data_IF_646223521782
#
_entry.id   IF_646223521782
#
_cell.length_a   1.000
_cell.length_b   1.000
_cell.length_c   1.000
_cell.angle_alpha   90.00
_cell.angle_beta   90.00
_cell.angle_gamma   90.00
#
_symmetry.space_group_name_H-M   'P 1'
#
loop_
_entity.id
_entity.type
_entity.pdbx_description
1 polymer ?
2 non-polymer ?
3 water ?
#
# COMPACT_ATOMS: atom_id res chain seq x y z
N UNK A 2 -17.39 -29.54 0.65
CA UNK A 2 -17.62 -28.28 -0.06
C UNK A 2 -18.77 -27.49 0.55
N UNK A 3 -18.66 -26.16 0.51
CA UNK A 3 -19.59 -25.26 1.18
C UNK A 3 -19.99 -24.18 0.19
N UNK A 4 -21.15 -24.33 -0.43
CA UNK A 4 -21.63 -23.35 -1.40
C UNK A 4 -23.01 -22.86 -0.99
N UNK A 5 -23.27 -21.58 -1.25
CA UNK A 5 -24.56 -20.98 -0.97
C UNK A 5 -25.26 -20.50 -2.23
N UNK A 6 -24.62 -20.55 -3.39
CA UNK A 6 -25.20 -19.99 -4.61
C UNK A 6 -26.04 -21.05 -5.32
N UNK A 7 -27.31 -20.73 -5.54
CA UNK A 7 -28.20 -21.58 -6.31
C UNK A 7 -29.41 -20.74 -6.67
N UNK A 8 -30.18 -21.24 -7.63
CA UNK A 8 -31.35 -20.50 -8.12
C UNK A 8 -32.49 -20.73 -7.14
N UNK A 9 -32.61 -19.82 -6.16
CA UNK A 9 -33.75 -19.86 -5.24
C UNK A 9 -34.81 -18.79 -5.53
N UNK A 10 -34.49 -17.83 -6.38
CA UNK A 10 -35.31 -16.64 -6.53
C UNK A 10 -36.40 -16.84 -7.58
N UNK A 11 -37.55 -16.19 -7.36
CA UNK A 11 -38.63 -16.18 -8.32
C UNK A 11 -39.28 -14.80 -8.31
N UNK A 12 -39.89 -14.44 -9.44
CA UNK A 12 -40.55 -13.16 -9.59
C UNK A 12 -42.01 -13.43 -9.92
N UNK A 13 -42.90 -13.06 -9.00
CA UNK A 13 -44.32 -13.36 -9.19
C UNK A 13 -44.98 -12.43 -10.22
N UNK A 14 -44.58 -11.18 -10.28
CA UNK A 14 -45.23 -10.20 -11.12
C UNK A 14 -44.39 -9.78 -12.31
N UNK A 15 -44.80 -8.68 -12.93
CA UNK A 15 -44.03 -8.11 -14.03
C UNK A 15 -42.99 -7.13 -13.49
N UNK A 16 -41.97 -6.87 -14.30
CA UNK A 16 -40.95 -5.92 -13.89
C UNK A 16 -41.38 -4.50 -14.21
N UNK A 17 -40.83 -3.56 -13.45
CA UNK A 17 -40.93 -2.14 -13.75
C UNK A 17 -39.70 -1.71 -14.53
N UNK A 18 -39.90 -0.99 -15.62
CA UNK A 18 -38.81 -0.53 -16.46
C UNK A 18 -38.43 0.89 -16.08
N UNK A 19 -37.13 1.12 -15.93
CA UNK A 19 -36.59 2.43 -15.62
C UNK A 19 -35.50 2.73 -16.61
N UNK A 20 -35.32 4.00 -16.88
CA UNK A 20 -34.27 4.41 -17.80
C UNK A 20 -33.10 4.94 -17.01
N UNK A 21 -31.89 4.50 -17.37
CA UNK A 21 -30.72 5.06 -16.73
C UNK A 21 -30.71 6.55 -16.94
N UNK A 22 -29.97 7.23 -16.11
CA UNK A 22 -29.87 8.65 -16.21
C UNK A 22 -28.73 8.97 -17.20
N UNK A 23 -28.70 10.21 -17.70
CA UNK A 23 -27.89 10.51 -18.88
C UNK A 23 -26.42 10.19 -18.67
N UNK A 24 -25.84 10.60 -17.52
CA UNK A 24 -24.41 10.41 -17.41
C UNK A 24 -24.08 8.93 -17.22
N UNK A 25 -24.98 8.15 -16.60
CA UNK A 25 -24.77 6.70 -16.53
C UNK A 25 -24.78 6.07 -17.92
N UNK A 26 -25.69 6.53 -18.79
CA UNK A 26 -25.71 6.05 -20.16
C UNK A 26 -24.41 6.37 -20.89
N UNK A 27 -23.92 7.60 -20.71
CA UNK A 27 -22.68 8.02 -21.37
C UNK A 27 -21.50 7.18 -20.92
N UNK A 28 -21.43 6.85 -19.62
CA UNK A 28 -20.34 6.00 -19.15
C UNK A 28 -20.53 4.55 -19.59
N UNK A 29 -21.77 4.09 -19.70
CA UNK A 29 -22.02 2.78 -20.31
C UNK A 29 -21.61 2.77 -21.77
N UNK A 30 -21.85 3.86 -22.50
CA UNK A 30 -21.39 3.94 -23.88
C UNK A 30 -19.87 3.84 -23.97
N UNK A 31 -19.17 4.58 -23.10
CA UNK A 31 -17.70 4.50 -23.06
C UNK A 31 -17.24 3.07 -22.84
N UNK A 32 -17.90 2.36 -21.93
CA UNK A 32 -17.51 0.99 -21.61
C UNK A 32 -17.73 0.07 -22.81
N UNK A 33 -18.87 0.22 -23.50
CA UNK A 33 -19.15 -0.63 -24.65
C UNK A 33 -18.15 -0.40 -25.78
N UNK A 34 -17.74 0.85 -26.00
CA UNK A 34 -16.89 1.17 -27.14
C UNK A 34 -15.41 0.97 -26.88
N UNK A 35 -14.99 0.88 -25.62
CA UNK A 35 -13.57 0.81 -25.29
C UNK A 35 -12.99 -0.57 -25.56
N UNK A 38 -9.16 -4.59 -22.99
CA UNK A 38 -8.57 -3.86 -21.87
C UNK A 38 -8.24 -4.84 -20.74
N UNK A 39 -7.96 -4.33 -19.54
CA UNK A 39 -7.60 -5.21 -18.43
C UNK A 39 -8.87 -5.65 -17.72
N UNK A 40 -9.57 -6.61 -18.35
CA UNK A 40 -10.93 -6.94 -17.96
C UNK A 40 -11.00 -7.61 -16.60
N UNK A 41 -9.93 -8.27 -16.16
CA UNK A 41 -10.01 -9.14 -15.00
C UNK A 41 -10.29 -8.40 -13.70
N UNK A 42 -10.15 -7.07 -13.67
CA UNK A 42 -10.28 -6.36 -12.39
C UNK A 42 -11.71 -6.18 -11.94
N UNK A 43 -12.72 -6.59 -12.74
CA UNK A 43 -14.07 -6.55 -12.21
C UNK A 43 -14.23 -7.45 -10.99
N UNK A 44 -13.46 -8.53 -10.93
CA UNK A 44 -13.59 -9.46 -9.81
C UNK A 44 -13.13 -8.80 -8.51
N UNK A 45 -11.99 -8.09 -8.54
CA UNK A 45 -11.51 -7.50 -7.30
C UNK A 45 -12.43 -6.37 -6.82
N UNK A 46 -13.07 -5.65 -7.74
CA UNK A 46 -14.02 -4.60 -7.36
C UNK A 46 -15.27 -5.20 -6.72
N UNK A 47 -15.80 -6.27 -7.30
CA UNK A 47 -16.99 -6.90 -6.74
C UNK A 47 -16.69 -7.50 -5.36
N UNK A 48 -15.52 -8.13 -5.21
CA UNK A 48 -15.15 -8.69 -3.90
C UNK A 48 -15.02 -7.58 -2.87
N UNK A 49 -14.48 -6.43 -3.28
CA UNK A 49 -14.30 -5.32 -2.35
C UNK A 49 -15.63 -4.77 -1.88
N UNK A 50 -16.59 -4.62 -2.81
CA UNK A 50 -17.92 -4.15 -2.40
C UNK A 50 -18.61 -5.16 -1.50
N UNK A 51 -18.47 -6.45 -1.80
CA UNK A 51 -19.02 -7.49 -0.91
C UNK A 51 -18.43 -7.39 0.48
N UNK A 52 -17.12 -7.20 0.56
CA UNK A 52 -16.46 -7.03 1.86
C UNK A 52 -17.02 -5.81 2.59
N UNK A 53 -17.23 -4.70 1.88
CA UNK A 53 -17.78 -3.51 2.52
C UNK A 53 -19.20 -3.74 3.03
N UNK A 54 -19.99 -4.50 2.27
CA UNK A 54 -21.37 -4.78 2.68
C UNK A 54 -21.40 -5.67 3.91
N UNK A 55 -20.47 -6.62 3.99
CA UNK A 55 -20.34 -7.46 5.17
C UNK A 55 -19.89 -6.67 6.39
N UNK A 56 -18.89 -5.80 6.21
CA UNK A 56 -18.45 -4.97 7.32
C UNK A 56 -19.57 -4.08 7.84
N UNK A 57 -20.39 -3.54 6.93
CA UNK A 57 -21.51 -2.70 7.34
C UNK A 57 -22.49 -3.47 8.21
N UNK A 58 -22.83 -4.70 7.79
CA UNK A 58 -23.70 -5.54 8.59
C UNK A 58 -23.07 -5.88 9.94
N UNK A 59 -21.80 -6.31 9.92
CA UNK A 59 -21.15 -6.69 11.17
C UNK A 59 -21.17 -5.55 12.18
N UNK A 60 -20.76 -4.35 11.76
CA UNK A 60 -20.71 -3.23 12.68
C UNK A 60 -22.08 -2.91 13.23
N UNK A 61 -23.12 -3.03 12.41
CA UNK A 61 -24.47 -2.74 12.87
C UNK A 61 -24.93 -3.76 13.91
N UNK A 62 -24.73 -5.05 13.65
CA UNK A 62 -25.16 -6.08 14.59
C UNK A 62 -24.37 -5.99 15.89
N UNK A 63 -23.06 -5.74 15.81
CA UNK A 63 -22.25 -5.63 17.03
C UNK A 63 -22.67 -4.39 17.83
N UNK A 64 -23.09 -3.32 17.16
CA UNK A 64 -23.58 -2.14 17.88
C UNK A 64 -24.81 -2.47 18.71
N UNK A 65 -25.74 -3.25 18.14
CA UNK A 65 -26.82 -3.82 18.92
C UNK A 65 -26.27 -5.00 19.71
N UNK A 66 -27.13 -5.80 20.32
CA UNK A 66 -26.63 -6.95 21.02
C UNK A 66 -26.86 -8.22 20.25
N UNK A 67 -26.83 -8.12 18.92
CA UNK A 67 -27.39 -9.17 18.07
C UNK A 67 -26.36 -10.22 17.70
N UNK A 68 -26.82 -11.46 17.65
CA UNK A 68 -25.98 -12.57 17.21
C UNK A 68 -25.55 -12.36 15.77
N UNK A 69 -24.36 -12.85 15.46
CA UNK A 69 -23.80 -12.69 14.12
C UNK A 69 -24.15 -13.89 13.26
N UNK A 70 -24.66 -13.65 12.06
CA UNK A 70 -24.96 -14.72 11.11
C UNK A 70 -23.68 -15.14 10.40
N UNK A 71 -23.81 -16.09 9.47
CA UNK A 71 -22.67 -16.47 8.65
C UNK A 71 -22.34 -15.34 7.69
N UNK A 72 -21.09 -14.88 7.72
CA UNK A 72 -20.68 -13.71 6.93
C UNK A 72 -19.60 -14.16 5.96
N UNK A 73 -19.97 -14.30 4.68
CA UNK A 73 -19.12 -14.96 3.70
C UNK A 73 -19.29 -14.31 2.34
N UNK A 74 -18.27 -14.47 1.50
CA UNK A 74 -18.29 -14.09 0.09
C UNK A 74 -18.14 -15.37 -0.72
N UNK A 75 -19.03 -15.57 -1.69
CA UNK A 75 -18.98 -16.75 -2.56
C UNK A 75 -18.89 -16.35 -4.02
N UNK A 76 -18.02 -17.05 -4.76
CA UNK A 76 -17.96 -16.96 -6.21
C UNK A 76 -18.34 -18.30 -6.80
N UNK A 77 -19.09 -18.29 -7.90
CA UNK A 77 -19.37 -19.52 -8.62
C UNK A 77 -19.21 -19.29 -10.10
N UNK A 78 -18.50 -20.19 -10.77
CA UNK A 78 -18.40 -20.19 -12.23
C UNK A 78 -19.32 -21.26 -12.81
N UNK A 79 -19.86 -20.98 -13.99
CA UNK A 79 -20.64 -21.98 -14.73
C UNK A 79 -20.24 -21.88 -16.18
N UNK A 80 -19.37 -22.81 -16.62
CA UNK A 80 -18.93 -22.82 -18.02
C UNK A 80 -20.07 -23.13 -18.97
N UNK A 81 -20.95 -24.06 -18.59
CA UNK A 81 -22.04 -24.47 -19.48
C UNK A 81 -22.96 -23.30 -19.80
N UNK A 82 -23.15 -22.38 -18.86
CA UNK A 82 -24.02 -21.22 -19.05
C UNK A 82 -23.25 -19.93 -19.26
N UNK A 83 -21.92 -19.96 -19.23
CA UNK A 83 -21.13 -18.76 -19.45
C UNK A 83 -21.37 -17.65 -18.45
N UNK A 84 -21.46 -18.00 -17.15
CA UNK A 84 -21.69 -17.02 -16.11
C UNK A 84 -20.59 -17.09 -15.05
N UNK A 85 -20.40 -15.96 -14.36
CA UNK A 85 -19.71 -15.90 -13.09
C UNK A 85 -20.65 -15.19 -12.12
N UNK A 86 -20.73 -15.69 -10.89
CA UNK A 86 -21.66 -15.14 -9.91
C UNK A 86 -20.89 -14.83 -8.64
N UNK A 87 -21.19 -13.68 -8.03
CA UNK A 87 -20.70 -13.39 -6.69
C UNK A 87 -21.92 -13.19 -5.78
N UNK A 88 -21.84 -13.73 -4.57
CA UNK A 88 -22.91 -13.53 -3.60
C UNK A 88 -22.28 -13.34 -2.24
N UNK A 89 -22.78 -12.37 -1.49
CA UNK A 89 -22.33 -12.21 -0.12
C UNK A 89 -23.55 -12.11 0.80
N UNK A 90 -23.32 -12.39 2.08
CA UNK A 90 -24.38 -12.39 3.08
C UNK A 90 -24.37 -11.11 3.92
N UNK A 91 -23.98 -9.98 3.31
CA UNK A 91 -23.88 -8.70 3.97
C UNK A 91 -25.19 -7.94 4.04
N UNK A 92 -25.08 -6.61 4.18
CA UNK A 92 -26.22 -5.78 4.57
C UNK A 92 -27.22 -5.61 3.43
N UNK A 93 -26.83 -5.91 2.20
CA UNK A 93 -27.74 -5.84 1.08
C UNK A 93 -28.15 -4.40 0.75
N UNK A 94 -29.15 -4.31 -0.12
CA UNK A 94 -29.64 -3.03 -0.62
C UNK A 94 -31.16 -3.02 -0.58
N UNK A 95 -31.73 -1.89 -0.19
CA UNK A 95 -33.17 -1.66 -0.31
C UNK A 95 -33.53 -1.35 -1.76
N UNK A 96 -34.82 -1.36 -2.05
CA UNK A 96 -35.26 -0.97 -3.40
C UNK A 96 -34.81 0.44 -3.72
N UNK A 97 -34.91 1.35 -2.74
CA UNK A 97 -34.48 2.73 -2.95
C UNK A 97 -33.02 2.80 -3.43
N UNK A 98 -32.14 2.04 -2.81
CA UNK A 98 -30.75 2.05 -3.23
C UNK A 98 -30.58 1.44 -4.61
N UNK A 99 -31.29 0.34 -4.90
CA UNK A 99 -31.20 -0.26 -6.21
C UNK A 99 -31.62 0.70 -7.32
N UNK A 100 -32.38 1.74 -6.98
CA UNK A 100 -32.80 2.75 -7.94
C UNK A 100 -31.97 4.02 -7.78
N UNK A 101 -31.54 4.31 -6.55
CA UNK A 101 -30.59 5.40 -6.30
C UNK A 101 -29.18 4.87 -6.53
N UNK A 102 -28.84 4.74 -7.81
CA UNK A 102 -27.58 4.15 -8.24
C UNK A 102 -26.37 4.93 -7.73
N UNK A 129 -17.19 8.70 -7.89
CA UNK A 129 -17.93 7.71 -8.65
C UNK A 129 -18.87 6.92 -7.74
N UNK A 130 -18.47 6.73 -6.48
CA UNK A 130 -19.27 5.95 -5.56
C UNK A 130 -19.10 4.46 -5.83
N UNK A 131 -18.94 3.66 -4.77
CA UNK A 131 -18.56 2.27 -4.97
C UNK A 131 -19.66 1.43 -5.63
N UNK A 132 -20.93 1.83 -5.49
CA UNK A 132 -21.95 1.18 -6.30
C UNK A 132 -21.65 1.30 -7.78
N UNK A 133 -21.07 2.43 -8.19
CA UNK A 133 -20.71 2.68 -9.57
C UNK A 133 -19.48 1.93 -10.07
N UNK A 134 -18.45 1.77 -9.24
CA UNK A 134 -17.25 1.07 -9.70
C UNK A 134 -17.57 -0.40 -10.00
N UNK A 135 -18.26 -1.08 -9.08
CA UNK A 135 -18.70 -2.44 -9.38
C UNK A 135 -19.61 -2.48 -10.59
N UNK A 136 -20.30 -1.38 -10.88
CA UNK A 136 -21.24 -1.33 -11.98
C UNK A 136 -20.50 -1.27 -13.33
N UNK A 137 -19.62 -0.28 -13.50
CA UNK A 137 -18.94 -0.17 -14.78
C UNK A 137 -18.01 -1.35 -15.02
N UNK A 138 -17.40 -1.87 -13.94
CA UNK A 138 -16.56 -3.07 -14.04
C UNK A 138 -17.35 -4.24 -14.60
N UNK A 139 -18.55 -4.48 -14.06
CA UNK A 139 -19.36 -5.61 -14.49
C UNK A 139 -19.73 -5.51 -15.97
N UNK A 140 -20.15 -4.31 -16.41
CA UNK A 140 -20.54 -4.21 -17.81
C UNK A 140 -19.35 -4.23 -18.75
N UNK A 141 -18.13 -4.12 -18.23
CA UNK A 141 -16.95 -4.34 -19.06
C UNK A 141 -16.93 -5.75 -19.64
N UNK A 142 -17.47 -6.72 -18.90
CA UNK A 142 -17.36 -8.13 -19.23
C UNK A 142 -18.71 -8.78 -19.50
N UNK A 143 -19.82 -8.06 -19.36
CA UNK A 143 -21.15 -8.68 -19.31
C UNK A 143 -21.97 -8.34 -20.55
N UNK A 144 -22.66 -9.36 -21.09
CA UNK A 144 -23.77 -9.08 -21.99
C UNK A 144 -24.97 -8.57 -21.21
N UNK A 145 -25.21 -9.14 -20.04
CA UNK A 145 -26.25 -8.62 -19.17
C UNK A 145 -25.90 -8.97 -17.74
N UNK A 146 -26.49 -8.24 -16.82
CA UNK A 146 -26.25 -8.42 -15.40
C UNK A 146 -27.59 -8.67 -14.72
N UNK A 147 -27.60 -9.65 -13.82
CA UNK A 147 -28.82 -10.09 -13.14
C UNK A 147 -28.51 -10.07 -11.65
N UNK A 148 -29.25 -9.25 -10.89
CA UNK A 148 -28.91 -9.00 -9.50
C UNK A 148 -30.10 -9.34 -8.61
N UNK A 149 -29.83 -9.97 -7.47
CA UNK A 149 -30.84 -10.13 -6.43
C UNK A 149 -30.29 -9.55 -5.15
N UNK A 150 -31.10 -8.75 -4.47
CA UNK A 150 -30.62 -8.16 -3.23
C UNK A 150 -31.77 -8.09 -2.24
N UNK A 151 -31.43 -8.24 -0.96
CA UNK A 151 -32.41 -8.11 0.12
C UNK A 151 -31.70 -7.50 1.31
N UNK A 152 -32.22 -6.35 1.77
CA UNK A 152 -31.61 -5.66 2.90
C UNK A 152 -31.73 -6.50 4.18
N UNK A 153 -30.70 -6.42 5.02
CA UNK A 153 -30.72 -7.10 6.32
C UNK A 153 -31.66 -6.46 7.31
N UNK A 154 -32.19 -5.29 7.00
CA UNK A 154 -33.16 -4.66 7.89
C UNK A 154 -34.39 -5.55 8.06
N UNK A 155 -34.91 -5.70 9.28
CA UNK A 155 -36.10 -6.55 9.47
C UNK A 155 -37.25 -6.14 8.55
N UNK A 156 -37.96 -7.14 8.05
CA UNK A 156 -39.10 -6.89 7.19
C UNK A 156 -38.77 -6.50 5.78
N UNK A 157 -37.50 -6.52 5.38
CA UNK A 157 -37.11 -6.14 4.04
C UNK A 157 -37.58 -7.16 3.02
N UNK A 158 -37.97 -6.67 1.85
CA UNK A 158 -38.32 -7.52 0.72
C UNK A 158 -37.11 -7.73 -0.17
N UNK A 159 -37.17 -8.80 -0.96
CA UNK A 159 -36.12 -9.07 -1.93
C UNK A 159 -36.48 -8.48 -3.29
N UNK A 160 -35.45 -8.13 -4.06
CA UNK A 160 -35.66 -7.53 -5.37
C UNK A 160 -34.75 -8.15 -6.41
N UNK A 161 -35.25 -8.17 -7.63
CA UNK A 161 -34.50 -8.51 -8.82
C UNK A 161 -34.20 -7.23 -9.60
N UNK A 162 -32.96 -7.07 -10.03
CA UNK A 162 -32.54 -5.94 -10.86
C UNK A 162 -31.88 -6.50 -12.11
N UNK A 163 -32.31 -6.04 -13.29
CA UNK A 163 -31.83 -6.59 -14.56
C UNK A 163 -31.38 -5.47 -15.47
N UNK A 164 -30.26 -5.68 -16.17
CA UNK A 164 -29.92 -4.74 -17.23
C UNK A 164 -29.02 -5.42 -18.27
N UNK A 165 -29.25 -5.09 -19.55
CA UNK A 165 -28.32 -5.50 -20.59
C UNK A 165 -27.35 -4.39 -20.97
N UNK A 166 -27.30 -3.32 -20.19
CA UNK A 166 -26.38 -2.23 -20.48
C UNK A 166 -26.93 -1.20 -21.44
N UNK A 167 -28.13 -1.41 -21.96
CA UNK A 167 -28.81 -0.40 -22.76
C UNK A 167 -29.33 0.68 -21.83
N UNK A 168 -30.11 1.61 -22.35
CA UNK A 168 -30.58 2.65 -21.47
C UNK A 168 -31.61 2.31 -20.43
N UNK A 169 -31.96 1.03 -20.29
CA UNK A 169 -33.06 0.59 -19.45
C UNK A 169 -32.54 -0.40 -18.43
N UNK A 170 -33.10 -0.36 -17.22
CA UNK A 170 -32.97 -1.47 -16.28
C UNK A 170 -34.36 -1.81 -15.77
N UNK A 171 -34.46 -3.00 -15.19
CA UNK A 171 -35.74 -3.52 -14.71
C UNK A 171 -35.62 -3.86 -13.24
N UNK A 172 -36.71 -3.64 -12.51
CA UNK A 172 -36.74 -3.99 -11.10
C UNK A 172 -38.07 -4.67 -10.80
N UNK A 173 -38.03 -5.72 -9.98
CA UNK A 173 -39.25 -6.41 -9.58
C UNK A 173 -39.02 -7.02 -8.21
N UNK A 174 -40.08 -7.08 -7.40
CA UNK A 174 -39.97 -7.78 -6.14
C UNK A 174 -39.79 -9.28 -6.40
N UNK A 175 -38.90 -9.91 -5.62
CA UNK A 175 -38.55 -11.30 -5.84
C UNK A 175 -38.66 -12.06 -4.52
N UNK A 176 -39.21 -13.26 -4.59
CA UNK A 176 -39.21 -14.17 -3.44
C UNK A 176 -37.94 -15.02 -3.45
N UNK A 177 -37.63 -15.59 -2.30
CA UNK A 177 -36.49 -16.49 -2.23
C UNK A 177 -35.14 -15.84 -2.27
N UNK A 178 -35.06 -14.53 -2.02
CA UNK A 178 -33.78 -13.82 -2.01
C UNK A 178 -33.20 -13.95 -0.61
N UNK A 179 -31.97 -14.41 -0.54
CA UNK A 179 -31.24 -14.43 0.72
C UNK A 179 -30.79 -13.02 1.08
N UNK A 180 -30.78 -12.73 2.38
CA UNK A 180 -30.25 -11.44 2.84
C UNK A 180 -28.84 -11.22 2.30
N UNK A 181 -28.59 -10.02 1.77
CA UNK A 181 -27.33 -9.74 1.10
C UNK A 181 -27.55 -9.46 -0.38
N UNK A 182 -26.53 -9.76 -1.18
CA UNK A 182 -26.56 -9.40 -2.59
C UNK A 182 -25.93 -10.50 -3.44
N UNK A 183 -26.60 -10.86 -4.54
CA UNK A 183 -26.08 -11.80 -5.52
C UNK A 183 -26.02 -11.11 -6.88
N UNK A 184 -24.88 -11.19 -7.55
CA UNK A 184 -24.72 -10.60 -8.88
C UNK A 184 -24.33 -11.72 -9.84
N UNK A 185 -25.16 -11.94 -10.86
CA UNK A 185 -24.91 -12.96 -11.88
C UNK A 185 -24.49 -12.22 -13.14
N UNK A 186 -23.27 -12.50 -13.61
CA UNK A 186 -22.75 -11.85 -14.81
C UNK A 186 -22.84 -12.85 -15.95
N UNK A 187 -23.65 -12.52 -16.97
CA UNK A 187 -23.73 -13.30 -18.19
C UNK A 187 -22.64 -12.77 -19.11
N UNK A 188 -21.55 -13.53 -19.23
CA UNK A 188 -20.33 -13.00 -19.81
C UNK A 188 -20.42 -12.81 -21.31
N UNK A 189 -19.77 -11.77 -21.81
CA UNK A 189 -19.59 -11.53 -23.23
C UNK A 189 -18.85 -12.70 -23.91
N UNK A 190 -19.03 -12.78 -25.23
CA UNK A 190 -18.42 -13.85 -26.04
C UNK A 190 -16.92 -13.93 -25.82
N UNK A 191 -16.26 -12.78 -25.73
CA UNK A 191 -14.80 -12.74 -25.59
C UNK A 191 -14.35 -12.67 -24.14
N UNK A 192 -15.27 -12.83 -23.18
CA UNK A 192 -14.91 -12.88 -21.76
C UNK A 192 -15.26 -14.21 -21.13
N UNK A 193 -15.45 -15.27 -21.93
CA UNK A 193 -15.86 -16.55 -21.35
C UNK A 193 -14.79 -17.16 -20.46
N UNK A 194 -13.55 -16.66 -20.53
CA UNK A 194 -12.50 -17.16 -19.66
C UNK A 194 -12.85 -16.99 -18.19
N UNK A 195 -13.70 -16.03 -17.85
CA UNK A 195 -14.07 -15.83 -16.45
C UNK A 195 -15.18 -16.77 -16.01
N UNK A 196 -15.57 -17.73 -16.84
CA UNK A 196 -16.41 -18.84 -16.40
C UNK A 196 -15.59 -20.10 -16.16
N UNK A 197 -14.26 -19.99 -16.25
CA UNK A 197 -13.34 -21.06 -15.91
C UNK A 197 -12.91 -20.93 -14.46
N UNK A 198 -13.06 -22.01 -13.70
CA UNK A 198 -12.68 -21.97 -12.29
C UNK A 198 -11.21 -21.60 -12.10
N UNK A 199 -10.33 -22.18 -12.92
CA UNK A 199 -8.89 -21.95 -12.71
C UNK A 199 -8.51 -20.50 -13.03
N UNK A 200 -9.07 -19.94 -14.09
CA UNK A 200 -8.82 -18.53 -14.41
C UNK A 200 -9.24 -17.63 -13.25
N UNK A 201 -10.45 -17.86 -12.72
CA UNK A 201 -10.96 -17.01 -11.65
C UNK A 201 -10.15 -17.21 -10.38
N UNK A 202 -9.78 -18.46 -10.07
CA UNK A 202 -8.93 -18.71 -8.91
C UNK A 202 -7.66 -17.87 -8.96
N UNK A 203 -7.02 -17.81 -10.12
CA UNK A 203 -5.77 -17.06 -10.24
C UNK A 203 -5.99 -15.56 -10.11
N UNK A 204 -7.12 -15.05 -10.60
CA UNK A 204 -7.40 -13.63 -10.47
C UNK A 204 -7.63 -13.29 -9.00
N UNK A 205 -8.34 -14.14 -8.29
CA UNK A 205 -8.62 -13.91 -6.87
C UNK A 205 -7.31 -13.86 -6.09
N UNK A 206 -6.44 -14.84 -6.33
CA UNK A 206 -5.17 -14.90 -5.62
C UNK A 206 -4.27 -13.71 -5.95
N UNK A 207 -4.37 -13.20 -7.17
CA UNK A 207 -3.51 -12.08 -7.58
C UNK A 207 -3.88 -10.80 -6.85
N UNK A 208 -5.16 -10.43 -6.85
CA UNK A 208 -5.57 -9.11 -6.38
C UNK A 208 -6.30 -9.10 -5.05
N UNK A 209 -6.89 -10.23 -4.62
CA UNK A 209 -7.90 -10.22 -3.57
C UNK A 209 -7.54 -11.14 -2.41
N UNK A 210 -6.26 -11.53 -2.32
CA UNK A 210 -5.77 -12.53 -1.37
C UNK A 210 -5.94 -12.09 0.08
N UNK A 211 -6.10 -10.80 0.35
CA UNK A 211 -6.13 -10.28 1.71
C UNK A 211 -7.52 -9.83 2.14
N UNK A 212 -8.55 -10.23 1.39
CA UNK A 212 -9.93 -9.89 1.76
C UNK A 212 -10.24 -10.44 3.16
N UNK A 213 -10.95 -9.65 3.96
CA UNK A 213 -11.04 -9.88 5.40
C UNK A 213 -12.25 -10.72 5.81
N UNK A 214 -13.09 -11.16 4.86
CA UNK A 214 -14.15 -12.12 5.15
C UNK A 214 -13.90 -13.43 4.41
N UNK A 215 -14.37 -14.55 4.95
CA UNK A 215 -14.17 -15.85 4.27
C UNK A 215 -14.65 -15.82 2.82
N UNK A 216 -13.79 -16.31 1.92
CA UNK A 216 -14.09 -16.29 0.49
C UNK A 216 -14.03 -17.70 -0.07
N UNK A 217 -15.08 -18.10 -0.79
CA UNK A 217 -15.22 -19.43 -1.35
C UNK A 217 -15.39 -19.33 -2.86
N UNK A 218 -14.76 -20.25 -3.59
CA UNK A 218 -14.92 -20.33 -5.03
C UNK A 218 -15.42 -21.73 -5.36
N UNK A 219 -16.61 -21.82 -5.91
CA UNK A 219 -17.23 -23.10 -6.26
C UNK A 219 -17.27 -24.05 -5.06
N UNK A 220 -17.52 -23.48 -3.88
CA UNK A 220 -17.64 -24.24 -2.66
C UNK A 220 -16.35 -24.55 -1.96
N UNK A 221 -15.21 -24.09 -2.47
CA UNK A 221 -13.91 -24.35 -1.86
C UNK A 221 -13.37 -23.09 -1.22
N UNK A 222 -12.95 -23.18 0.04
CA UNK A 222 -12.41 -22.03 0.72
C UNK A 222 -11.12 -21.60 0.06
N UNK A 223 -11.06 -20.33 -0.36
CA UNK A 223 -9.84 -19.80 -0.91
C UNK A 223 -8.86 -19.55 0.23
N UNK A 224 -7.58 -19.82 -0.02
CA UNK A 224 -6.58 -19.58 1.01
C UNK A 224 -6.17 -18.12 0.93
N UNK A 225 -6.63 -17.33 1.89
CA UNK A 225 -6.39 -15.90 1.96
C UNK A 225 -5.56 -15.57 3.19
N UNK A 226 -5.00 -14.37 3.24
CA UNK A 226 -4.03 -14.00 4.27
C UNK A 226 -4.55 -12.82 5.09
N UNK A 227 -3.88 -12.54 6.21
CA UNK A 227 -4.31 -11.50 7.15
C UNK A 227 -3.60 -10.18 6.84
N UNK A 228 -4.38 -9.13 6.53
CA UNK A 228 -3.82 -7.81 6.18
C UNK A 228 -3.40 -7.07 7.44
N UNK A 229 -2.22 -7.42 7.97
CA UNK A 229 -1.83 -6.88 9.26
C UNK A 229 -1.53 -5.38 9.22
N UNK A 230 -1.28 -4.82 8.03
CA UNK A 230 -1.06 -3.39 7.95
C UNK A 230 -2.29 -2.58 8.35
N UNK A 231 -3.48 -3.17 8.26
CA UNK A 231 -4.69 -2.47 8.69
C UNK A 231 -4.87 -2.44 10.19
N UNK A 232 -4.13 -3.24 10.94
CA UNK A 232 -4.29 -3.28 12.37
C UNK A 232 -3.61 -2.07 13.02
N UNK A 233 -4.09 -1.71 14.20
CA UNK A 233 -3.40 -0.66 14.94
C UNK A 233 -2.00 -1.15 15.29
N UNK A 234 -0.97 -0.33 15.10
CA UNK A 234 0.41 -0.84 15.25
C UNK A 234 0.68 -1.52 16.58
N UNK A 235 0.06 -1.06 17.65
CA UNK A 235 0.36 -1.63 18.97
C UNK A 235 -0.15 -3.05 19.14
N UNK A 236 -0.99 -3.53 18.22
CA UNK A 236 -1.58 -4.86 18.33
C UNK A 236 -0.83 -5.91 17.52
N UNK A 237 0.11 -5.51 16.66
CA UNK A 237 0.85 -6.45 15.82
C UNK A 237 2.10 -6.88 16.56
N UNK A 238 2.23 -8.18 16.78
CA UNK A 238 3.35 -8.72 17.54
C UNK A 238 4.55 -8.99 16.63
N UNK A 239 5.71 -9.16 17.26
CA UNK A 239 6.94 -9.36 16.49
C UNK A 239 6.84 -10.58 15.60
N UNK A 240 6.26 -11.67 16.11
CA UNK A 240 6.18 -12.88 15.29
C UNK A 240 5.29 -12.68 14.08
N UNK A 241 4.27 -11.82 14.19
CA UNK A 241 3.43 -11.55 13.02
C UNK A 241 4.18 -10.73 11.99
N UNK A 242 4.96 -9.74 12.43
CA UNK A 242 5.79 -8.98 11.50
C UNK A 242 6.83 -9.86 10.83
N UNK A 243 7.44 -10.77 11.62
CA UNK A 243 8.45 -11.65 11.04
C UNK A 243 7.85 -12.53 9.95
N UNK A 244 6.68 -13.08 10.21
CA UNK A 244 5.98 -13.89 9.19
C UNK A 244 5.63 -13.05 7.97
N UNK A 245 5.10 -11.84 8.18
CA UNK A 245 4.67 -11.02 7.04
C UNK A 245 5.87 -10.51 6.26
N UNK A 246 6.92 -10.08 6.96
CA UNK A 246 8.15 -9.67 6.29
C UNK A 246 8.67 -10.78 5.38
N UNK A 247 8.75 -12.01 5.92
CA UNK A 247 9.29 -13.09 5.11
C UNK A 247 8.41 -13.36 3.90
N UNK A 248 7.10 -13.12 4.03
CA UNK A 248 6.20 -13.29 2.90
C UNK A 248 6.40 -12.20 1.84
N UNK A 249 6.39 -10.93 2.27
CA UNK A 249 6.40 -9.86 1.28
C UNK A 249 7.78 -9.67 0.68
N UNK A 250 8.83 -10.01 1.42
CA UNK A 250 10.19 -9.90 0.92
C UNK A 250 10.70 -11.20 0.32
N UNK A 251 9.92 -12.28 0.43
CA UNK A 251 10.36 -13.61 0.04
C UNK A 251 11.74 -13.92 0.59
N UNK A 252 11.90 -13.66 1.89
CA UNK A 252 13.17 -13.73 2.58
C UNK A 252 13.11 -14.80 3.67
N UNK A 253 14.27 -15.11 4.22
CA UNK A 253 14.37 -16.07 5.29
C UNK A 253 14.94 -15.50 6.58
N UNK A 254 15.42 -14.27 6.56
CA UNK A 254 15.94 -13.65 7.76
C UNK A 254 14.78 -12.97 8.49
N UNK A 255 15.09 -12.16 9.48
CA UNK A 255 14.12 -11.34 10.18
C UNK A 255 14.35 -9.88 9.80
N UNK A 256 13.36 -9.01 9.99
CA UNK A 256 13.60 -7.58 9.76
C UNK A 256 14.39 -6.98 10.91
N UNK A 257 15.43 -6.21 10.58
CA UNK A 257 16.15 -5.50 11.63
C UNK A 257 15.38 -4.28 12.12
N UNK A 258 14.55 -3.66 11.27
CA UNK A 258 13.70 -2.54 11.63
C UNK A 258 12.30 -2.77 11.07
N UNK A 259 11.29 -2.33 11.83
CA UNK A 259 9.89 -2.38 11.42
C UNK A 259 9.28 -1.01 11.70
N UNK A 260 8.65 -0.42 10.69
CA UNK A 260 7.89 0.82 10.84
C UNK A 260 6.48 0.54 10.37
N UNK A 261 5.54 0.58 11.30
CA UNK A 261 4.12 0.44 10.97
C UNK A 261 3.53 1.85 11.01
N UNK A 262 3.27 2.40 9.82
CA UNK A 262 2.88 3.80 9.68
C UNK A 262 1.43 3.89 9.26
N UNK A 263 0.61 4.47 10.12
CA UNK A 263 -0.81 4.62 9.90
C UNK A 263 -1.13 6.09 10.08
N UNK A 264 -1.75 6.70 9.07
CA UNK A 264 -2.14 8.10 9.18
C UNK A 264 -3.39 8.33 8.35
N UNK A 265 -4.14 9.36 8.70
CA UNK A 265 -5.31 9.74 7.94
C UNK A 265 -5.21 11.14 7.35
N UNK A 266 -4.18 11.90 7.68
CA UNK A 266 -3.97 13.20 7.08
C UNK A 266 -2.49 13.40 6.77
N UNK A 267 -2.19 14.01 5.61
CA UNK A 267 -3.11 14.57 4.62
C UNK A 267 -3.71 13.50 3.71
N UNK A 268 -3.14 12.30 3.77
CA UNK A 268 -3.54 11.16 2.97
C UNK A 268 -3.88 9.98 3.85
N UNK A 269 -4.80 9.14 3.40
CA UNK A 269 -5.01 7.83 4.01
C UNK A 269 -3.82 6.93 3.74
N UNK A 270 -3.15 6.43 4.79
CA UNK A 270 -2.02 5.53 4.63
C UNK A 270 -2.08 4.47 5.72
N UNK A 271 -2.03 3.20 5.32
CA UNK A 271 -1.78 2.07 6.22
C UNK A 271 -0.59 1.33 5.63
N UNK A 272 0.56 1.34 6.31
CA UNK A 272 1.77 0.82 5.68
C UNK A 272 2.66 0.14 6.70
N UNK A 273 3.45 -0.81 6.23
CA UNK A 273 4.50 -1.42 7.04
C UNK A 273 5.77 -1.48 6.20
N UNK A 274 6.87 -0.99 6.76
CA UNK A 274 8.16 -0.96 6.09
C UNK A 274 9.17 -1.76 6.91
N UNK A 275 9.95 -2.58 6.23
CA UNK A 275 10.96 -3.43 6.86
C UNK A 275 12.33 -3.15 6.27
N UNK A 276 13.36 -3.18 7.11
CA UNK A 276 14.75 -3.23 6.69
C UNK A 276 15.27 -4.63 6.97
N UNK A 277 15.87 -5.32 6.01
CA UNK A 277 16.35 -6.68 6.27
C UNK A 277 17.47 -6.71 7.30
N UNK A 278 17.53 -7.80 8.05
CA UNK A 278 18.69 -7.99 8.93
C UNK A 278 19.97 -8.17 8.13
N UNK A 279 19.89 -8.84 6.98
CA UNK A 279 21.09 -9.03 6.19
C UNK A 279 21.53 -7.71 5.55
N UNK A 280 22.83 -7.62 5.26
CA UNK A 280 23.35 -6.50 4.49
C UNK A 280 22.74 -6.48 3.10
N UNK A 281 22.73 -5.33 2.43
CA UNK A 281 22.27 -5.31 1.03
C UNK A 281 23.23 -6.10 0.15
N UNK A 282 22.67 -6.87 -0.75
CA UNK A 282 23.43 -7.58 -1.77
C UNK A 282 23.30 -6.82 -3.09
N UNK A 283 23.84 -7.42 -4.16
CA UNK A 283 23.69 -6.83 -5.48
C UNK A 283 22.24 -6.83 -5.94
N UNK A 284 21.44 -7.80 -5.49
CA UNK A 284 20.03 -7.83 -5.87
C UNK A 284 19.31 -6.60 -5.36
N UNK A 285 19.63 -6.15 -4.14
CA UNK A 285 18.96 -4.98 -3.57
C UNK A 285 19.39 -3.69 -4.26
N UNK A 286 20.61 -3.65 -4.80
CA UNK A 286 21.12 -2.41 -5.37
C UNK A 286 20.54 -2.17 -6.76
N UNK A 287 20.42 -3.22 -7.58
CA UNK A 287 19.84 -3.09 -8.91
C UNK A 287 18.37 -2.68 -8.83
N UNK A 293 11.68 -3.59 -2.94
CA UNK A 293 10.62 -2.61 -2.99
C UNK A 293 9.29 -3.08 -2.39
N UNK A 294 8.21 -2.36 -2.69
CA UNK A 294 7.00 -2.41 -1.88
C UNK A 294 5.78 -2.69 -2.75
N UNK A 295 4.79 -3.36 -2.15
CA UNK A 295 3.50 -3.64 -2.78
C UNK A 295 2.53 -2.52 -2.46
N UNK A 296 1.68 -2.18 -3.43
CA UNK A 296 0.69 -1.11 -3.27
C UNK A 296 -0.72 -1.68 -3.26
N UNK A 297 -1.48 -1.34 -2.24
CA UNK A 297 -2.86 -1.77 -2.09
C UNK A 297 -3.76 -0.55 -1.94
N UNK A 298 -5.05 -0.78 -2.14
CA UNK A 298 -6.05 0.23 -1.81
C UNK A 298 -7.19 -0.52 -1.14
N UNK A 299 -7.34 -0.31 0.17
CA UNK A 299 -8.33 -1.00 1.00
C UNK A 299 -8.27 -2.53 0.78
N UNK A 300 -7.05 -3.07 0.87
CA UNK A 300 -6.76 -4.51 0.79
C UNK A 300 -7.00 -5.09 -0.61
N UNK A 301 -7.03 -4.24 -1.62
CA UNK A 301 -7.08 -4.66 -3.01
C UNK A 301 -5.72 -4.33 -3.63
N UNK A 302 -5.09 -5.32 -4.23
CA UNK A 302 -3.79 -5.09 -4.86
C UNK A 302 -3.94 -4.13 -6.04
N UNK A 303 -3.07 -3.13 -6.10
CA UNK A 303 -2.94 -2.25 -7.25
C UNK A 303 -1.70 -2.60 -8.07
N UNK A 304 -0.55 -2.72 -7.41
CA UNK A 304 0.65 -3.14 -8.11
C UNK A 304 1.50 -3.98 -7.16
N UNK A 305 1.84 -5.21 -7.60
CA UNK A 305 2.61 -6.11 -6.76
C UNK A 305 3.97 -5.50 -6.41
N UNK A 306 4.58 -4.81 -7.39
CA UNK A 306 5.86 -4.11 -7.26
C UNK A 306 5.60 -2.67 -7.71
N UNK A 307 5.18 -1.81 -6.79
CA UNK A 307 4.91 -0.41 -7.14
C UNK A 307 6.18 0.24 -7.66
N UNK A 308 6.04 1.00 -8.74
CA UNK A 308 7.22 1.49 -9.46
C UNK A 308 7.92 2.62 -8.70
N UNK A 309 7.18 3.68 -8.37
CA UNK A 309 7.76 4.86 -7.74
C UNK A 309 7.03 5.19 -6.44
N UNK A 310 6.64 4.18 -5.64
CA UNK A 310 5.94 4.48 -4.39
C UNK A 310 6.91 5.11 -3.39
N UNK A 311 8.14 4.63 -3.37
CA UNK A 311 9.19 5.22 -2.55
C UNK A 311 10.25 5.84 -3.45
N UNK A 312 11.01 6.81 -2.95
CA UNK A 312 12.17 7.29 -3.70
C UNK A 312 13.10 6.13 -4.03
N UNK A 313 13.87 6.29 -5.12
CA UNK A 313 14.75 5.21 -5.53
C UNK A 313 15.77 4.84 -4.45
N UNK A 314 16.27 5.83 -3.70
CA UNK A 314 17.28 5.50 -2.69
C UNK A 314 16.73 4.67 -1.54
N UNK A 315 15.40 4.61 -1.38
CA UNK A 315 14.77 3.78 -0.36
C UNK A 315 14.33 2.42 -0.90
N UNK A 316 14.88 2.00 -2.04
CA UNK A 316 14.48 0.74 -2.66
C UNK A 316 14.91 -0.47 -1.84
N UNK A 317 15.75 -0.28 -0.82
CA UNK A 317 16.11 -1.38 0.07
C UNK A 317 14.99 -1.72 1.06
N UNK A 318 13.98 -0.86 1.18
CA UNK A 318 12.83 -1.11 2.05
C UNK A 318 11.93 -2.17 1.43
N UNK A 319 11.42 -3.07 2.26
CA UNK A 319 10.42 -4.05 1.87
C UNK A 319 9.14 -3.79 2.64
N UNK A 320 8.01 -4.24 2.10
CA UNK A 320 6.76 -4.03 2.81
C UNK A 320 5.58 -3.68 1.95
N UNK A 321 4.63 -2.93 2.50
CA UNK A 321 3.34 -2.70 1.87
C UNK A 321 2.88 -1.28 2.17
N UNK A 322 2.23 -0.66 1.18
CA UNK A 322 1.58 0.64 1.34
C UNK A 322 0.14 0.48 0.87
N UNK A 323 -0.81 0.83 1.73
CA UNK A 323 -2.24 0.79 1.41
C UNK A 323 -2.80 2.20 1.54
N UNK A 324 -3.40 2.72 0.47
CA UNK A 324 -4.02 4.04 0.54
C UNK A 324 -5.38 4.02 -0.14
N UNK A 325 -6.42 4.41 0.60
CA UNK A 325 -7.75 4.62 0.01
C UNK A 325 -7.71 5.60 -1.16
N UNK A 326 -6.72 6.49 -1.17
CA UNK A 326 -6.57 7.47 -2.24
C UNK A 326 -5.61 6.99 -3.30
N UNK A 327 -6.11 6.16 -4.21
CA UNK A 327 -5.28 5.63 -5.30
C UNK A 327 -6.13 5.29 -6.52
N UNK A 328 -5.77 5.91 -7.70
CA UNK A 328 -6.60 5.56 -8.86
C UNK A 328 -5.95 4.49 -9.73
N UNK A 338 4.10 9.98 -11.70
CA UNK A 338 3.01 9.76 -12.64
C UNK A 338 1.87 10.73 -12.40
N UNK A 339 1.19 10.55 -11.27
CA UNK A 339 0.10 11.42 -10.86
C UNK A 339 0.57 12.33 -9.74
N UNK A 340 -0.15 13.43 -9.56
CA UNK A 340 0.14 14.31 -8.42
C UNK A 340 0.03 13.56 -7.11
N UNK A 341 -0.91 12.61 -7.03
CA UNK A 341 -1.15 11.87 -5.80
C UNK A 341 0.02 10.96 -5.45
N UNK A 342 0.53 10.22 -6.43
CA UNK A 342 1.65 9.33 -6.17
C UNK A 342 2.87 10.12 -5.73
N UNK A 343 3.12 11.26 -6.38
CA UNK A 343 4.20 12.14 -5.98
C UNK A 343 4.02 12.59 -4.53
N UNK A 344 2.79 12.95 -4.16
CA UNK A 344 2.51 13.38 -2.79
C UNK A 344 2.75 12.25 -1.80
N UNK A 345 2.25 11.05 -2.12
CA UNK A 345 2.44 9.91 -1.23
C UNK A 345 3.92 9.58 -1.07
N UNK A 346 4.68 9.61 -2.18
CA UNK A 346 6.11 9.31 -2.09
C UNK A 346 6.82 10.29 -1.16
N UNK A 347 6.51 11.58 -1.27
CA UNK A 347 7.16 12.58 -0.44
C UNK A 347 6.78 12.41 1.04
N UNK A 348 5.52 12.08 1.32
CA UNK A 348 5.10 11.85 2.71
C UNK A 348 5.86 10.67 3.29
N UNK A 349 5.96 9.58 2.52
CA UNK A 349 6.63 8.37 3.01
C UNK A 349 8.12 8.61 3.18
N UNK A 350 8.73 9.37 2.27
CA UNK A 350 10.15 9.69 2.42
C UNK A 350 10.40 10.42 3.73
N UNK A 351 9.58 11.44 4.02
CA UNK A 351 9.74 12.19 5.27
C UNK A 351 9.55 11.29 6.48
N UNK A 352 8.55 10.41 6.44
CA UNK A 352 8.28 9.56 7.60
C UNK A 352 9.41 8.55 7.83
N UNK A 353 9.95 7.98 6.75
CA UNK A 353 11.04 7.02 6.90
C UNK A 353 12.30 7.69 7.39
N UNK A 354 12.60 8.90 6.90
CA UNK A 354 13.75 9.62 7.44
C UNK A 354 13.57 9.89 8.93
N UNK A 355 12.37 10.33 9.32
CA UNK A 355 12.09 10.55 10.74
C UNK A 355 12.28 9.27 11.55
N UNK A 356 11.80 8.15 11.00
CA UNK A 356 11.95 6.85 11.67
C UNK A 356 13.41 6.54 11.96
N UNK A 357 14.27 6.66 10.95
CA UNK A 357 15.67 6.34 11.13
C UNK A 357 16.35 7.29 12.10
N UNK A 358 15.98 8.58 12.07
CA UNK A 358 16.49 9.51 13.08
C UNK A 358 16.09 9.05 14.47
N UNK A 359 14.82 8.68 14.65
CA UNK A 359 14.38 8.23 15.96
C UNK A 359 15.08 6.94 16.37
N UNK A 360 15.39 6.06 15.42
CA UNK A 360 16.11 4.84 15.76
C UNK A 360 17.53 5.13 16.22
N UNK A 361 18.20 6.10 15.60
CA UNK A 361 19.54 6.45 16.05
C UNK A 361 19.51 6.92 17.51
N UNK A 362 18.40 7.52 17.94
CA UNK A 362 18.27 7.95 19.33
C UNK A 362 17.91 6.79 20.24
N UNK A 363 17.15 5.81 19.76
CA UNK A 363 16.74 4.69 20.61
C UNK A 363 17.89 3.71 20.84
N UNK A 364 18.71 3.47 19.81
CA UNK A 364 19.78 2.47 19.91
C UNK A 364 20.87 2.90 18.92
N UNK A 365 21.85 3.64 19.42
CA UNK A 365 22.86 4.20 18.54
C UNK A 365 23.77 3.11 17.97
N UNK A 366 24.08 2.05 18.73
CA UNK A 366 24.96 1.03 18.18
C UNK A 366 24.28 0.27 17.06
N UNK A 367 23.00 -0.08 17.25
CA UNK A 367 22.24 -0.71 16.18
C UNK A 367 22.14 0.21 14.97
N UNK A 368 21.90 1.50 15.19
CA UNK A 368 21.82 2.43 14.07
C UNK A 368 23.17 2.54 13.34
N UNK A 369 24.29 2.52 14.09
CA UNK A 369 25.59 2.60 13.42
C UNK A 369 25.80 1.42 12.46
N UNK A 370 25.36 0.22 12.85
CA UNK A 370 25.48 -0.94 11.97
C UNK A 370 24.59 -0.79 10.76
N UNK A 371 23.36 -0.30 10.97
CA UNK A 371 22.50 -0.02 9.84
C UNK A 371 23.15 0.98 8.89
N UNK A 372 23.77 2.04 9.41
CA UNK A 372 24.39 3.02 8.52
C UNK A 372 25.57 2.41 7.79
N UNK A 373 26.33 1.55 8.46
CA UNK A 373 27.44 0.86 7.81
C UNK A 373 26.92 -0.01 6.67
N UNK A 374 25.79 -0.68 6.89
CA UNK A 374 25.29 -1.65 5.93
C UNK A 374 24.54 -0.98 4.77
N UNK A 375 23.75 0.06 5.05
CA UNK A 375 22.85 0.65 4.07
C UNK A 375 23.21 2.08 3.70
N UNK A 376 24.34 2.60 4.21
CA UNK A 376 24.63 4.01 4.04
C UNK A 376 24.96 4.42 2.62
N UNK A 377 25.31 3.48 1.75
CA UNK A 377 25.54 3.88 0.36
C UNK A 377 24.23 4.30 -0.31
N UNK A 378 23.10 3.76 0.14
CA UNK A 378 21.82 4.21 -0.40
C UNK A 378 21.55 5.67 -0.03
N UNK A 379 21.88 6.05 1.19
CA UNK A 379 21.70 7.43 1.61
C UNK A 379 22.59 8.37 0.83
N UNK A 380 23.86 8.00 0.66
CA UNK A 380 24.76 8.82 -0.15
C UNK A 380 24.27 8.93 -1.60
N UNK A 381 23.84 7.82 -2.18
CA UNK A 381 23.24 7.86 -3.52
C UNK A 381 22.09 8.86 -3.56
N UNK A 382 21.20 8.79 -2.57
CA UNK A 382 20.03 9.66 -2.56
C UNK A 382 20.39 11.13 -2.48
N UNK A 383 21.43 11.46 -1.72
CA UNK A 383 21.88 12.84 -1.63
C UNK A 383 22.42 13.31 -2.98
N UNK A 384 23.17 12.44 -3.68
CA UNK A 384 23.75 12.85 -4.95
C UNK A 384 22.67 13.01 -6.02
N UNK A 385 21.70 12.10 -6.05
CA UNK A 385 20.73 12.13 -7.15
C UNK A 385 19.57 13.08 -6.89
N UNK A 386 19.37 13.51 -5.64
CA UNK A 386 18.25 14.38 -5.33
C UNK A 386 18.35 15.72 -6.07
N UNK A 387 17.21 16.25 -6.48
CA UNK A 387 17.13 17.55 -7.14
C UNK A 387 17.05 18.70 -6.15
N UNK A 388 16.24 18.57 -5.11
CA UNK A 388 15.94 19.68 -4.21
C UNK A 388 16.90 19.71 -3.03
N UNK A 389 17.41 20.91 -2.72
CA UNK A 389 18.35 21.06 -1.61
C UNK A 389 17.75 20.58 -0.29
N UNK A 390 16.46 20.86 -0.07
CA UNK A 390 15.83 20.45 1.18
C UNK A 390 15.83 18.93 1.32
N UNK A 391 15.66 18.20 0.21
CA UNK A 391 15.66 16.75 0.27
C UNK A 391 17.07 16.23 0.53
N UNK A 392 18.07 16.84 -0.10
CA UNK A 392 19.44 16.45 0.19
C UNK A 392 19.73 16.57 1.67
N UNK A 393 19.31 17.68 2.27
CA UNK A 393 19.64 17.90 3.67
C UNK A 393 18.84 17.00 4.59
N UNK A 394 17.59 16.65 4.20
CA UNK A 394 16.82 15.69 4.97
C UNK A 394 17.52 14.33 5.00
N UNK A 395 17.96 13.84 3.84
CA UNK A 395 18.66 12.55 3.82
C UNK A 395 19.97 12.66 4.59
N UNK A 396 20.65 13.79 4.45
CA UNK A 396 21.92 14.00 5.15
C UNK A 396 21.80 13.93 6.67
N UNK A 397 20.59 14.11 7.22
CA UNK A 397 20.41 13.94 8.65
C UNK A 397 20.71 12.52 9.12
N UNK A 398 20.78 11.57 8.18
CA UNK A 398 21.04 10.17 8.49
C UNK A 398 22.53 9.82 8.47
N UNK A 399 23.36 10.70 7.91
CA UNK A 399 24.79 10.41 7.84
C UNK A 399 25.41 10.41 9.23
N UNK A 400 26.39 9.52 9.43
CA UNK A 400 27.15 9.46 10.67
C UNK A 400 28.63 9.39 10.34
N UNK A 401 29.44 10.21 11.02
CA UNK A 401 30.87 10.29 10.75
C UNK A 401 31.65 10.30 12.06
N UNK A 402 32.91 9.84 12.00
CA UNK A 402 33.82 10.13 13.09
C UNK A 402 34.18 11.61 13.11
N UNK A 403 34.76 12.05 14.22
CA UNK A 403 35.07 13.46 14.38
C UNK A 403 36.38 13.63 15.15
N UNK A 404 37.10 14.71 14.84
CA UNK A 404 38.27 15.06 15.63
C UNK A 404 37.93 15.30 17.10
N UNK A 405 36.68 15.62 17.42
CA UNK A 405 36.32 16.00 18.78
C UNK A 405 35.82 14.83 19.61
N UNK A 406 35.65 13.66 19.00
CA UNK A 406 35.09 12.48 19.63
C UNK A 406 36.12 11.37 19.66
N UNK A 407 35.96 10.40 20.55
CA UNK A 407 36.88 9.26 20.58
C UNK A 407 36.83 8.47 19.29
N UNK A 408 37.96 7.88 18.94
CA UNK A 408 38.04 6.97 17.79
C UNK A 408 36.92 5.94 17.86
N UNK A 409 36.24 5.74 16.73
CA UNK A 409 35.13 4.82 16.65
C UNK A 409 33.78 5.44 16.92
N UNK A 410 33.71 6.55 17.65
CA UNK A 410 32.44 7.17 17.98
C UNK A 410 31.96 8.03 16.82
N UNK A 411 30.65 8.00 16.56
CA UNK A 411 30.07 8.69 15.42
C UNK A 411 29.27 9.90 15.86
N UNK A 412 29.22 10.91 14.98
CA UNK A 412 28.39 12.08 15.18
C UNK A 412 27.56 12.34 13.93
N UNK A 413 26.44 13.02 14.12
CA UNK A 413 25.65 13.50 13.00
C UNK A 413 26.05 14.93 12.67
N UNK A 414 25.60 15.41 11.51
CA UNK A 414 25.86 16.79 11.10
C UNK A 414 25.22 17.77 12.07
N UNK A 415 23.99 17.50 12.51
CA UNK A 415 23.35 18.42 13.45
C UNK A 415 24.08 18.47 14.78
N UNK A 416 24.62 17.34 15.24
CA UNK A 416 25.41 17.34 16.48
C UNK A 416 26.69 18.14 16.33
N UNK A 417 27.39 17.95 15.19
CA UNK A 417 28.52 18.80 14.86
C UNK A 417 28.12 20.28 14.92
N UNK A 418 26.99 20.63 14.28
CA UNK A 418 26.55 22.01 14.26
C UNK A 418 26.34 22.56 15.66
N UNK A 419 25.80 21.73 16.58
CA UNK A 419 25.53 22.22 17.93
C UNK A 419 26.82 22.51 18.70
N UNK A 420 27.97 21.98 18.29
CA UNK A 420 29.24 22.23 18.96
C UNK A 420 30.03 23.36 18.32
N UNK A 421 29.56 23.93 17.21
CA UNK A 421 30.35 24.95 16.52
C UNK A 421 30.54 26.18 17.40
N UNK A 422 31.76 26.71 17.40
CA UNK A 422 32.10 27.83 18.26
C UNK A 422 31.74 29.14 17.57
N UNK A 423 31.35 30.13 18.37
CA UNK A 423 31.00 31.44 17.84
C UNK A 423 32.11 31.97 16.96
N UNK A 424 31.74 32.45 15.77
CA UNK A 424 32.68 33.00 14.81
C UNK A 424 33.09 32.02 13.74
N UNK A 425 32.86 30.74 13.96
CA UNK A 425 33.13 29.70 12.97
C UNK A 425 31.79 29.23 12.44
N UNK A 426 31.55 29.42 11.14
CA UNK A 426 30.22 29.28 10.57
C UNK A 426 30.13 28.22 9.48
N UNK A 427 31.21 27.47 9.21
CA UNK A 427 31.22 26.40 8.23
C UNK A 427 31.44 25.05 8.92
N UNK A 428 31.06 23.98 8.24
CA UNK A 428 31.30 22.61 8.68
C UNK A 428 32.51 22.05 7.93
N UNK A 429 33.54 21.66 8.67
CA UNK A 429 34.79 21.23 8.06
C UNK A 429 34.90 19.72 8.11
N UNK A 430 35.43 19.14 7.03
CA UNK A 430 35.59 17.70 6.94
C UNK A 430 36.89 17.34 6.23
N UNK A 431 37.29 16.09 6.41
CA UNK A 431 38.46 15.56 5.73
C UNK A 431 38.21 14.10 5.37
N UNK A 432 38.35 13.77 4.10
CA UNK A 432 38.26 12.40 3.65
C UNK A 432 39.64 11.76 3.69
N UNK A 433 39.73 10.60 4.32
CA UNK A 433 40.99 9.89 4.44
C UNK A 433 40.68 8.41 4.56
N UNK A 434 41.65 7.54 4.29
CA UNK A 434 41.38 6.09 4.38
C UNK A 434 41.08 5.62 5.80
N UNK A 435 41.66 6.24 6.82
CA UNK A 435 41.41 5.84 8.19
C UNK A 435 41.68 7.01 9.13
N UNK A 436 41.40 6.79 10.41
CA UNK A 436 41.52 7.85 11.41
C UNK A 436 42.97 8.30 11.59
N UNK A 437 43.91 7.36 11.60
CA UNK A 437 45.32 7.72 11.77
C UNK A 437 45.77 8.72 10.70
N UNK A 438 45.41 8.45 9.44
CA UNK A 438 45.85 9.32 8.35
C UNK A 438 45.16 10.68 8.41
N UNK A 439 43.89 10.71 8.83
CA UNK A 439 43.22 12.00 9.02
C UNK A 439 43.90 12.80 10.13
N UNK A 440 44.20 12.15 11.27
CA UNK A 440 44.75 12.88 12.40
C UNK A 440 46.13 13.44 12.11
N UNK A 441 46.89 12.80 11.22
CA UNK A 441 48.22 13.26 10.89
C UNK A 441 48.26 14.08 9.62
N UNK A 442 47.10 14.53 9.14
CA UNK A 442 47.09 15.53 8.11
C UNK A 442 47.72 16.82 8.64
N UNK A 443 48.70 17.40 7.93
CA UNK A 443 49.28 18.66 8.39
C UNK A 443 48.26 19.79 8.47
N UNK A 444 47.22 19.73 7.64
CA UNK A 444 46.16 20.73 7.69
C UNK A 444 45.33 20.56 8.95
N UNK A 445 44.91 19.33 9.27
CA UNK A 445 44.19 19.13 10.52
C UNK A 445 45.07 19.48 11.72
N UNK A 446 46.34 19.09 11.68
CA UNK A 446 47.23 19.38 12.82
C UNK A 446 47.28 20.87 13.12
N UNK A 447 47.32 21.71 12.09
CA UNK A 447 47.35 23.16 12.32
C UNK A 447 46.01 23.66 12.85
N UNK A 448 44.90 23.12 12.32
CA UNK A 448 43.58 23.56 12.75
C UNK A 448 43.31 23.22 14.19
N UNK A 449 43.89 22.12 14.67
CA UNK A 449 43.70 21.70 16.06
C UNK A 449 44.08 22.81 17.04
N UNK A 450 44.98 23.71 16.63
CA UNK A 450 45.44 24.79 17.51
C UNK A 450 44.33 25.78 17.87
N UNK A 451 43.24 25.83 17.11
CA UNK A 451 42.16 26.78 17.33
C UNK A 451 40.81 26.11 17.54
N UNK A 452 40.80 24.85 17.99
CA UNK A 452 39.63 24.14 18.51
C UNK A 452 38.55 23.83 17.48
N UNK A 453 38.82 24.00 16.17
CA UNK A 453 37.81 23.74 15.16
C UNK A 453 37.59 22.24 14.96
N UNK A 454 36.33 21.80 15.06
CA UNK A 454 36.03 20.39 14.86
C UNK A 454 36.10 20.03 13.38
N UNK A 455 36.60 18.83 13.09
CA UNK A 455 36.70 18.36 11.70
C UNK A 455 36.13 16.97 11.63
N UNK A 456 35.13 16.78 10.77
CA UNK A 456 34.60 15.44 10.52
C UNK A 456 35.64 14.61 9.75
N UNK A 457 35.76 13.35 10.12
CA UNK A 457 36.68 12.41 9.48
C UNK A 457 35.85 11.39 8.73
N UNK A 458 36.01 11.34 7.41
CA UNK A 458 35.16 10.58 6.51
C UNK A 458 35.99 9.53 5.78
N UNK A 459 35.66 8.25 5.98
CA UNK A 459 36.47 7.16 5.47
C UNK A 459 35.86 6.36 4.33
N UNK A 460 34.60 6.62 3.97
CA UNK A 460 33.95 5.85 2.91
C UNK A 460 34.30 6.49 1.58
N UNK A 461 34.57 5.66 0.56
CA UNK A 461 35.11 6.22 -0.67
C UNK A 461 34.14 7.18 -1.34
N UNK A 462 32.83 7.03 -1.11
CA UNK A 462 31.86 7.93 -1.72
C UNK A 462 31.52 9.13 -0.84
N UNK A 463 32.22 9.33 0.27
CA UNK A 463 31.95 10.51 1.11
C UNK A 463 32.29 11.80 0.37
N UNK A 464 33.38 11.80 -0.39
CA UNK A 464 33.79 13.02 -1.11
C UNK A 464 32.68 13.51 -2.02
N UNK A 465 32.12 12.62 -2.84
CA UNK A 465 31.04 13.04 -3.73
C UNK A 465 29.79 13.41 -2.95
N UNK A 466 29.49 12.66 -1.90
CA UNK A 466 28.30 12.95 -1.10
C UNK A 466 28.36 14.38 -0.57
N UNK A 467 29.50 14.77 0.00
CA UNK A 467 29.57 16.07 0.62
C UNK A 467 29.75 17.18 -0.41
N UNK A 468 30.35 16.87 -1.56
CA UNK A 468 30.35 17.83 -2.68
C UNK A 468 28.93 18.15 -3.14
N UNK A 469 28.10 17.12 -3.27
CA UNK A 469 26.74 17.33 -3.75
C UNK A 469 25.86 17.94 -2.67
N UNK A 470 26.06 17.56 -1.42
CA UNK A 470 25.27 18.17 -0.34
C UNK A 470 25.51 19.67 -0.25
N UNK A 471 26.78 20.08 -0.34
CA UNK A 471 27.23 21.47 -0.44
C UNK A 471 27.04 22.27 0.85
N UNK A 472 25.85 22.24 1.43
CA UNK A 472 25.62 22.95 2.68
C UNK A 472 24.60 22.17 3.52
N UNK A 473 24.60 22.46 4.81
CA UNK A 473 23.68 21.82 5.75
C UNK A 473 23.27 22.85 6.78
N UNK A 474 21.96 23.07 6.91
CA UNK A 474 21.45 24.07 7.87
C UNK A 474 22.15 25.41 7.68
N UNK A 475 22.31 25.81 6.42
CA UNK A 475 22.88 27.09 6.01
C UNK A 475 24.38 27.20 6.29
N UNK A 476 25.05 26.10 6.58
CA UNK A 476 26.49 26.09 6.81
C UNK A 476 27.19 25.37 5.66
N UNK A 477 28.14 26.04 5.01
CA UNK A 477 28.84 25.40 3.91
C UNK A 477 29.71 24.26 4.41
N UNK A 478 29.76 23.18 3.63
CA UNK A 478 30.66 22.05 3.87
C UNK A 478 31.98 22.31 3.16
N UNK A 479 33.07 22.30 3.92
CA UNK A 479 34.39 22.66 3.40
C UNK A 479 35.35 21.53 3.70
N UNK A 480 35.98 20.98 2.65
CA UNK A 480 37.06 20.02 2.83
C UNK A 480 38.34 20.76 3.25
N UNK A 481 38.99 20.28 4.32
CA UNK A 481 40.16 21.01 4.80
C UNK A 481 41.40 20.75 3.95
N UNK A 482 41.35 19.76 3.07
CA UNK A 482 42.38 19.57 2.05
C UNK A 482 41.73 19.67 0.67
N UNK A 483 42.43 20.27 -0.27
CA UNK A 483 41.90 20.42 -1.62
C UNK A 483 42.42 19.35 -2.56
#
# INVERSE_FOLDING_TARGET
PLHSIISSTESVQGSTSKHEFQAETKKLLDIVARSLYSEKEVFIRELISNASDALEKLRHKLVSDGQALPEMEIHLQTNAEKGTITIQDTGIGMTQEELVSNLGTIARSGSKAFLDALQNQAEASSKIIGQFGVGFYSAFMVADRVEVYSRSAAPGSLGYQWLSDGSGVFEIAEASGVRTGTKIIIHLKSDCKEFSSEARVRDVVTKYSNFVSFPLYLNGRRMNTLQAIWMMDPKDVREWQHEEFYRYVAQAHDKPRYTLHYKTDAPLNIRSIFYVPDMKPSMFDVSRELGSSVALYSRKVLIQTKATDILPKWLRFIRGVVDSEDIPLNLSRELLQESALIRKLRDVLQQRLIKFFIDQSKKDAEKYAKFFEDYGLFMREGIVTATEQEVKEDIAKLLRYESSALPSGQLTSLSEYASRMRAGTRNIYYLCAPNRHLAEHSPYYEAMKKKDTEVLFCFEQFDELTLLHLREFDKKKLISVET
#
